data_IF_087623046496
#
_entry.id   IF_087623046496
#
_cell.length_a   1.000
_cell.length_b   1.000
_cell.length_c   1.000
_cell.angle_alpha   90.00
_cell.angle_beta   90.00
_cell.angle_gamma   90.00
#
_symmetry.space_group_name_H-M   'P 1'
#
loop_
_entity.id
_entity.type
_entity.pdbx_description
1 polymer ?
#
# COMPACT_ATOMS: atom_id res chain seq x y z
N UNK A 1 10.31 -7.73 -16.09
CA UNK A 1 8.67 -8.44 -16.18
C UNK A 1 8.29 -7.68 -17.58
N UNK A 2 7.54 -7.78 -18.21
CA UNK A 2 7.04 -7.72 -19.19
C UNK A 2 5.88 -7.12 -19.29
N UNK A 3 5.74 -6.11 -20.32
CA UNK A 3 4.45 -4.81 -20.45
C UNK A 3 3.36 -6.21 -20.17
N UNK A 4 2.81 -6.93 -21.32
CA UNK A 4 2.33 -7.73 -21.41
C UNK A 4 1.88 -8.29 -19.73
N UNK A 5 2.44 -8.73 -18.90
CA UNK A 5 2.23 -9.29 -17.43
C UNK A 5 1.82 -7.83 -16.62
N UNK A 6 2.34 -7.02 -16.52
CA UNK A 6 1.84 -5.78 -16.07
C UNK A 6 0.29 -5.33 -16.46
N UNK A 7 -0.20 -5.03 -17.96
CA UNK A 7 -1.29 -5.33 -17.67
C UNK A 7 -2.29 -6.04 -17.59
N UNK A 8 -1.82 -7.57 -17.16
CA UNK A 8 -2.65 -8.71 -16.82
C UNK A 8 -2.90 -8.16 -15.44
N UNK A 9 -1.93 -7.97 -14.65
CA UNK A 9 -2.32 -8.08 -13.31
C UNK A 9 -2.94 -6.51 -12.75
N UNK A 10 -2.86 -5.30 -14.14
CA UNK A 10 -3.20 -4.13 -13.69
C UNK A 10 -4.94 -4.02 -14.08
N UNK A 11 -5.30 -5.24 -15.02
CA UNK A 11 -6.88 -5.20 -15.25
C UNK A 11 -7.55 -6.36 -14.50
N UNK A 12 -7.18 -7.36 -13.88
CA UNK A 12 -7.51 -7.91 -12.80
C UNK A 12 -7.68 -7.21 -11.59
N UNK A 13 -6.69 -6.27 -11.31
CA UNK A 13 -6.96 -5.85 -10.23
C UNK A 13 -7.90 -4.59 -10.25
N UNK A 14 -9.03 -4.58 -11.52
CA UNK A 14 -10.27 -3.58 -12.09
C UNK A 14 -8.93 -2.17 -12.06
N UNK A 15 -7.88 -2.07 -12.12
CA UNK A 15 -7.34 -0.50 -12.27
C UNK A 15 -7.07 0.08 -10.76
N UNK A 16 -7.50 -0.97 -10.09
CA UNK A 16 -6.94 -0.14 -8.52
C UNK A 16 -6.23 -0.84 -7.48
N UNK A 17 -5.34 -0.26 -6.64
CA UNK A 17 -4.67 -1.01 -5.73
C UNK A 17 -5.23 -2.21 -4.77
N UNK A 18 -4.69 -3.03 -4.87
CA UNK A 18 -5.03 -4.34 -4.53
C UNK A 18 -5.13 -4.34 -2.67
N UNK A 19 -4.36 -3.49 -2.25
CA UNK A 19 -4.71 -3.20 -1.03
C UNK A 19 -5.46 -1.91 -0.67
N UNK A 20 -5.47 -0.81 -1.09
CA UNK A 20 -6.45 0.38 -0.72
C UNK A 20 -8.02 0.40 -1.79
N UNK A 21 -7.78 -0.24 -2.82
CA UNK A 21 -8.78 0.41 -3.66
C UNK A 21 -9.00 1.51 -4.63
N UNK A 22 -7.11 2.29 -4.28
CA UNK A 22 -7.24 3.59 -4.58
C UNK A 22 -7.00 3.32 -6.53
N UNK A 23 -7.58 4.11 -7.00
CA UNK A 23 -7.67 3.53 -8.51
C UNK A 23 -6.22 4.56 -9.14
N UNK A 24 -6.20 3.91 -10.15
CA UNK A 24 -4.81 4.06 -11.07
C UNK A 24 -5.00 5.60 -12.17
N UNK A 25 -6.11 5.86 -12.12
CA UNK A 25 -6.51 6.98 -12.71
C UNK A 25 -6.32 8.48 -12.21
N UNK A 26 -6.43 8.05 -10.59
CA UNK A 26 -6.46 9.13 -9.90
C UNK A 26 -4.64 9.35 -9.87
N UNK A 27 -4.41 10.80 -9.84
CA UNK A 27 -2.77 10.87 -10.22
C UNK A 27 -2.10 10.82 -8.60
N UNK A 28 -1.57 9.79 -8.20
CA UNK A 28 -0.35 9.53 -7.11
C UNK A 28 0.70 10.64 -7.37
N UNK A 29 1.46 11.01 -6.47
CA UNK A 29 3.03 11.74 -6.68
C UNK A 29 3.52 11.30 -7.51
N UNK A 30 3.44 9.39 -7.79
CA UNK A 30 4.13 8.55 -7.98
C UNK A 30 3.46 7.51 -9.03
N UNK A 31 3.84 6.45 -9.96
CA UNK A 31 3.39 5.37 -10.86
C UNK A 31 2.99 4.13 -10.42
N UNK A 32 2.38 3.41 -10.17
CA UNK A 32 2.11 2.32 -9.35
C UNK A 32 2.88 0.89 -10.26
N UNK A 33 2.85 -0.26 -9.30
CA UNK A 33 3.60 -0.62 -9.34
C UNK A 33 3.25 -2.36 -9.59
N UNK A 34 4.24 -3.18 -9.93
CA UNK A 34 3.82 -5.01 -9.97
C UNK A 34 4.70 -5.15 -8.20
N UNK A 35 3.88 -5.22 -7.19
CA UNK A 35 4.57 -5.44 -6.36
C UNK A 35 4.50 -7.31 -6.00
N UNK A 36 5.70 -7.79 -5.72
CA UNK A 36 5.51 -9.16 -4.96
C UNK A 36 5.19 -9.52 -4.23
N UNK A 37 3.80 -9.80 -3.67
CA UNK A 37 3.11 -10.18 -2.39
C UNK A 37 3.99 -11.11 -1.37
N UNK A 38 4.41 -12.11 -2.06
CA UNK A 38 5.89 -12.90 -1.47
C UNK A 38 7.17 -11.89 -1.89
N UNK A 39 7.39 -11.58 -1.38
CA UNK A 39 9.31 -11.04 -1.92
C UNK A 39 10.13 -12.27 -2.53
N UNK A 40 10.42 -11.65 -3.60
CA UNK A 40 11.42 -12.32 -4.10
C UNK A 40 12.74 -12.76 -3.15
N UNK A 41 13.14 -11.88 -2.23
CA UNK A 41 14.25 -12.78 -1.16
C UNK A 41 13.45 -13.59 -0.53
N UNK A 42 12.55 -13.96 -0.26
CA UNK A 42 11.83 -14.97 0.58
C UNK A 42 11.37 -16.05 -0.63
N UNK A 43 12.09 -16.10 -1.59
CA UNK A 43 11.58 -17.17 -2.59
C UNK A 43 10.56 -17.27 -3.44
N UNK A 44 9.66 -15.89 -3.49
CA UNK A 44 9.03 -15.46 -3.87
C UNK A 44 8.90 -14.93 -5.41
N UNK A 45 7.96 -15.89 -6.59
CA UNK A 45 8.46 -16.17 -8.17
C UNK A 45 7.46 -14.59 -8.67
N UNK A 46 8.19 -14.50 -9.94
CA UNK A 46 7.40 -13.32 -10.70
C UNK A 46 6.38 -14.08 -11.60
N UNK A 47 4.71 -14.03 -10.47
CA UNK A 47 4.63 -14.86 -11.97
C UNK A 47 2.36 -13.88 -11.09
N UNK A 48 1.46 -14.32 -12.36
CA UNK A 48 0.70 -14.00 -11.89
C UNK A 48 -0.11 -13.86 -10.26
N UNK A 49 -0.29 -15.03 -10.04
CA UNK A 49 -0.51 -15.47 -8.85
C UNK A 49 0.35 -14.80 -7.53
N UNK A 50 1.65 -14.02 -7.70
CA UNK A 50 2.84 -13.73 -6.80
C UNK A 50 2.45 -11.92 -6.37
N UNK A 51 1.61 -11.70 -7.83
CA UNK A 51 1.99 -10.00 -7.93
C UNK A 51 0.41 -9.20 -7.40
N UNK A 52 0.89 -8.30 -7.25
CA UNK A 52 -0.46 -7.42 -7.17
C UNK A 52 -0.01 -6.10 -7.59
N UNK A 53 -0.82 -5.38 -7.90
CA UNK A 53 -1.41 -3.94 -8.99
C UNK A 53 -1.06 -2.52 -7.28
N UNK A 54 -0.05 -2.40 -7.12
CA UNK A 54 0.24 -1.65 -5.76
C UNK A 54 0.48 -0.57 -5.78
N UNK A 55 -0.41 0.63 -5.40
CA UNK A 55 -0.08 2.28 -4.77
C UNK A 55 1.58 2.66 -4.62
N UNK A 56 2.14 3.20 -4.77
CA UNK A 56 3.87 3.61 -3.80
C UNK A 56 3.44 3.38 -3.03
N UNK A 57 2.60 3.70 -2.04
CA UNK A 57 1.82 3.60 -0.76
C UNK A 57 2.66 1.94 -0.04
N UNK A 58 1.79 1.12 -0.61
CA UNK A 58 1.85 -0.21 0.18
C UNK A 58 2.88 -0.46 -0.45
N UNK A 59 3.51 -0.63 -1.97
CA UNK A 59 4.54 -0.78 -2.60
C UNK A 59 5.93 -0.71 -1.58
N UNK A 60 5.71 0.81 -1.23
CA UNK A 60 7.17 1.49 -0.46
C UNK A 60 7.06 0.77 0.95
N UNK A 61 6.06 0.46 1.80
CA UNK A 61 6.25 0.39 3.33
C UNK A 61 5.92 -1.09 3.73
N UNK A 62 5.21 -1.63 2.48
CA UNK A 62 4.92 -3.03 3.05
C UNK A 62 6.69 -4.11 2.77
N UNK A 63 7.05 -3.37 1.73
CA UNK A 63 8.79 -4.03 1.55
C UNK A 63 8.65 -5.29 1.73
N UNK A 64 9.49 -5.78 1.86
CA UNK A 64 9.66 -7.50 1.39
C UNK A 64 8.44 -7.99 2.90
N UNK A 65 7.73 -7.20 3.48
CA UNK A 65 7.34 -8.15 4.88
C UNK A 65 5.76 -8.33 4.64
N UNK A 66 5.81 -9.91 5.17
CA UNK A 66 4.49 -10.75 5.09
C UNK A 66 3.64 -10.70 6.62
N UNK A 67 4.14 -9.84 7.34
CA UNK A 67 3.82 -10.08 8.58
C UNK A 67 3.96 -8.39 9.41
N UNK A 68 3.26 -7.66 10.12
CA UNK A 68 2.88 -6.61 10.62
C UNK A 68 2.56 -7.02 11.77
N UNK A 69 3.04 -5.44 12.35
CA UNK A 69 2.09 -5.43 14.06
C UNK A 69 0.70 -4.37 13.66
N UNK A 70 -0.45 -5.82 14.47
CA UNK A 70 -1.96 -4.98 15.19
C UNK A 70 -1.57 -3.85 15.40
N UNK A 71 -1.87 -2.23 15.25
CA UNK A 71 -2.08 -1.30 15.87
C UNK A 71 -3.31 -1.72 17.43
N UNK A 72 -4.02 -2.18 17.29
CA UNK A 72 -4.84 -2.54 18.27
C UNK A 72 -4.07 -3.49 19.57
N UNK A 73 -4.16 -4.43 19.30
CA UNK A 73 -3.49 -5.61 19.99
C UNK A 73 -1.65 -5.34 20.48
N UNK A 74 -0.70 -4.64 19.45
CA UNK A 74 0.51 -5.05 19.11
C UNK A 74 0.66 -6.08 19.25
N UNK A 75 0.25 -7.06 18.83
CA UNK A 75 0.72 -8.42 18.61
C UNK A 75 1.07 -8.23 16.73
N UNK A 76 1.64 -9.52 16.77
CA UNK A 76 2.31 -9.68 15.56
C UNK A 76 0.89 -10.16 14.27
N UNK A 77 0.94 -9.88 13.64
CA UNK A 77 -0.52 -10.44 12.69
C UNK A 77 0.21 -10.67 11.23
N UNK A 78 -0.55 -11.69 10.25
CA UNK A 78 0.03 -11.56 9.03
C UNK A 78 -0.71 -10.81 8.35
N UNK A 79 -0.04 -10.37 6.92
CA UNK A 79 -0.52 -8.99 6.17
C UNK A 79 -0.95 -9.79 5.35
N UNK A 80 -2.14 -8.08 4.90
CA UNK A 80 -3.40 -8.64 3.80
C UNK A 80 -2.75 -9.63 2.51
N UNK A 81 -2.98 -10.82 2.32
CA UNK A 81 -2.46 -11.18 0.93
C UNK A 81 -3.98 -11.10 -0.30
N UNK A 82 -4.20 -10.80 -1.09
CA UNK A 82 -5.08 -9.93 -2.14
C UNK A 82 -5.33 -11.45 -2.97
N UNK A 83 -4.63 -12.67 -2.97
CA UNK A 83 -5.68 -13.66 -3.62
C UNK A 83 -5.55 -14.71 -2.92
N UNK A 84 -6.10 -14.83 -1.04
CA UNK A 84 -6.21 -15.62 -0.26
C UNK A 84 -7.14 -15.37 0.53
N UNK A 85 -7.10 -13.58 1.06
CA UNK A 85 -7.94 -13.20 1.73
C UNK A 85 -9.31 -12.43 1.42
N UNK A 86 -10.31 -12.71 1.36
CA UNK A 86 -11.47 -11.31 1.72
C UNK A 86 -11.20 -10.26 1.81
N UNK A 87 -11.45 -9.15 0.60
CA UNK A 87 -11.10 -7.86 1.02
C UNK A 87 -12.02 -7.04 1.86
N UNK A 88 -13.28 -7.20 1.74
CA UNK A 88 -14.35 -7.00 2.68
C UNK A 88 -14.39 -7.73 4.05
N UNK A 89 -13.55 -8.41 4.32
CA UNK A 89 -13.96 -8.88 5.55
C UNK A 89 -12.81 -8.82 6.47
N UNK A 90 -11.33 -8.11 5.72
CA UNK A 90 -10.44 -7.32 6.22
C UNK A 90 -10.35 -5.72 6.42
N UNK A 91 -10.96 -5.12 5.84
CA UNK A 91 -11.36 -3.78 5.55
C UNK A 91 -12.46 -3.15 5.23
N UNK A 92 -12.52 -1.63 5.94
CA UNK A 92 -13.96 -1.12 5.33
C UNK A 92 -13.13 0.41 4.94
N UNK A 93 -13.76 0.68 3.78
CA UNK A 93 -13.55 2.31 3.72
C UNK A 93 -14.56 3.40 4.09
N UNK A 94 -14.45 4.11 5.57
CA UNK A 94 -14.62 5.27 5.76
C UNK A 94 -14.90 6.17 5.62
N UNK A 95 -15.42 6.64 4.24
CA UNK A 95 -14.96 8.11 3.55
C UNK A 95 -13.72 7.75 2.97
N UNK A 96 -13.03 8.10 3.10
CA UNK A 96 -11.68 8.52 2.63
C UNK A 96 -10.20 7.73 2.94
N UNK A 97 -10.87 7.18 4.15
CA UNK A 97 -10.11 6.33 5.66
C UNK A 97 -10.30 4.91 5.06
N UNK A 98 -9.31 4.22 4.84
CA UNK A 98 -8.78 2.68 5.07
C UNK A 98 -9.09 2.41 6.47
N UNK A 99 -9.85 1.57 7.00
CA UNK A 99 -9.97 0.88 8.19
C UNK A 99 -9.96 -0.34 8.37
N UNK A 100 -8.66 -1.43 9.13
CA UNK A 100 -8.72 -2.76 9.36
C UNK A 100 -9.43 -2.94 10.00
N UNK A 101 -10.16 -4.29 9.57
CA UNK A 101 -11.82 -5.00 10.83
C UNK A 101 -11.13 -6.06 11.79
N UNK A 102 -10.39 -6.70 11.24
CA UNK A 102 -9.43 -7.63 11.57
C UNK A 102 -7.80 -7.62 12.07
N UNK A 103 -7.21 -8.38 12.51
CA UNK A 103 -5.91 -8.21 12.93
C UNK A 103 -4.51 -7.78 11.47
N UNK A 104 -5.52 -8.64 10.66
CA UNK A 104 -4.39 -8.73 9.85
C UNK A 104 -4.90 -7.31 8.67
N UNK A 105 -6.13 -7.24 8.59
CA UNK A 105 -6.70 -5.72 8.05
C UNK A 105 -5.84 -4.81 8.76
N UNK A 106 -6.11 -4.44 10.22
CA UNK A 106 -4.82 -3.49 10.98
C UNK A 106 -3.09 -3.33 10.57
N UNK A 107 -3.15 -4.80 10.90
CA UNK A 107 -1.38 -4.81 10.56
C UNK A 107 -0.98 -4.05 9.28
N UNK A 108 -1.94 -4.35 8.24
CA UNK A 108 -2.07 -3.99 6.77
C UNK A 108 -2.00 -2.45 6.88
N UNK A 109 -2.96 -1.46 7.29
CA UNK A 109 -3.46 -0.29 7.29
C UNK A 109 -2.06 0.61 7.83
N UNK A 110 -1.33 -0.11 8.66
CA UNK A 110 -0.63 0.01 9.67
C UNK A 110 0.64 -0.07 8.71
N UNK A 111 1.13 -0.69 7.91
CA UNK A 111 1.75 -0.15 6.62
C UNK A 111 1.69 0.86 5.92
N UNK A 112 0.49 1.18 5.45
CA UNK A 112 0.24 1.87 4.30
C UNK A 112 0.69 3.52 4.39
N UNK A 113 1.41 3.98 5.68
CA UNK A 113 1.42 4.89 6.61
C UNK A 113 0.18 6.12 6.37
N UNK A 114 0.52 7.16 7.34
CA UNK A 114 -0.27 7.93 8.01
C UNK A 114 -1.11 8.82 6.99
N UNK A 115 -1.27 8.90 5.73
CA UNK A 115 -2.76 9.51 5.10
C UNK A 115 -3.41 9.14 4.51
N UNK A 116 -4.66 10.04 4.58
CA UNK A 116 -5.84 9.70 4.59
C UNK A 116 -6.05 9.96 3.39
N UNK A 117 -7.23 9.25 2.16
CA UNK A 117 -7.18 9.84 1.14
C UNK A 117 -7.51 11.37 1.07
N UNK A 118 -6.79 12.42 0.66
CA UNK A 118 -6.45 13.75 0.58
C UNK A 118 -8.44 14.27 0.08
N UNK A 119 -9.17 14.66 1.11
CA UNK A 119 -9.99 15.76 1.16
C UNK A 119 -8.82 17.12 0.68
N UNK A 120 -9.43 17.48 -0.69
CA UNK A 120 -8.15 18.39 -0.95
C UNK A 120 -8.35 19.65 0.12
N UNK A 121 -7.69 19.59 1.60
CA UNK A 121 -7.65 20.88 2.48
C UNK A 121 -6.99 20.66 3.59
N UNK A 122 -5.34 20.90 3.05
CA UNK A 122 -4.94 21.06 4.11
C UNK A 122 -3.21 20.45 4.52
N UNK A 123 -1.93 20.98 4.93
CA UNK A 123 -1.21 20.99 4.39
C UNK A 123 -0.34 19.56 4.80
N UNK A 124 0.52 19.20 4.07
CA UNK A 124 1.78 18.39 4.29
C UNK A 124 2.86 18.66 5.05
N UNK A 125 2.76 17.73 6.32
CA UNK A 125 3.98 17.97 7.00
C UNK A 125 4.90 17.81 6.74
N UNK A 126 5.89 18.25 6.57
CA UNK A 126 6.79 18.07 6.09
C UNK A 126 7.99 17.56 6.49
N UNK A 127 8.38 15.91 6.98
CA UNK A 127 9.83 15.23 7.60
C UNK A 127 10.68 15.47 6.60
N UNK A 128 11.59 16.74 7.06
CA UNK A 128 13.06 16.51 6.75
C UNK A 128 13.83 15.47 6.06
N UNK A 129 14.17 16.21 5.13
CA UNK A 129 15.27 15.80 4.35
C UNK A 129 16.31 17.22 4.50
N UNK A 130 17.38 17.81 5.31
CA UNK A 130 18.19 18.49 5.85
C UNK A 130 19.24 18.43 4.34
N UNK A 131 18.89 19.55 3.77
CA UNK A 131 20.56 19.93 2.40
C UNK A 131 20.43 21.44 2.86
N UNK A 132 21.90 21.93 3.70
CA UNK A 132 22.37 23.01 3.99
C UNK A 132 22.09 24.15 2.65
N UNK A 133 21.45 24.96 3.10
CA UNK A 133 22.07 26.32 3.03
C UNK A 133 20.44 27.37 3.36
N UNK A 134 20.20 28.10 4.45
CA UNK A 134 19.52 29.11 5.18
C UNK A 134 19.94 30.57 4.38
N UNK A 135 18.99 31.60 4.10
CA UNK A 135 19.06 32.48 4.68
C UNK A 135 17.31 32.36 5.25
N UNK A 136 17.80 33.33 6.64
CA UNK A 136 16.98 33.45 8.02
C UNK A 136 15.33 33.66 7.21
N UNK A 137 14.10 33.34 7.66
CA UNK A 137 13.04 34.06 7.90
C UNK A 137 12.78 35.19 8.01
N UNK A 138 12.48 35.86 8.48
CA UNK A 138 11.36 36.95 9.23
C UNK A 138 10.05 36.94 8.83
#
# INVERSE_FOLDING_TARGET
>A
MTEALRQQVRERAGRRCEYCHLPDWLPPLEPFHLEHIVARQHGGETNLDNLAWACHRYNHHKRPNLTGVDASTREIAPLFHPRRDVWTLQFMLRGSELVGLTPTGRATVNQGGEFIFASTTRPVCRTRYEYSLAPSCA
#
